data_IF_830707067839
#
_entry.id   IF_830707067839
#
_cell.length_a   1.000
_cell.length_b   1.000
_cell.length_c   1.000
_cell.angle_alpha   90.00
_cell.angle_beta   90.00
_cell.angle_gamma   90.00
#
_symmetry.space_group_name_H-M   'P 1'
#
loop_
_entity.id
_entity.type
_entity.pdbx_description
1 polymer ?
#
# COMPACT_ATOMS: atom_id res chain seq x y z
N UNK A 1 -10.33 31.12 3.66
CA UNK A 1 -10.12 29.79 3.32
C UNK A 1 -10.03 29.33 2.23
N UNK A 2 -9.19 28.38 1.49
CA UNK A 2 -9.11 28.07 0.29
C UNK A 2 -9.42 26.08 0.87
N UNK A 3 -10.40 25.50 0.19
CA UNK A 3 -10.38 24.32 0.10
C UNK A 3 -10.25 23.81 -1.16
N UNK A 4 -9.65 22.49 -1.12
CA UNK A 4 -9.33 21.78 -2.36
C UNK A 4 -10.12 20.35 -2.41
N UNK A 5 -11.40 20.47 -2.56
CA UNK A 5 -12.08 19.20 -2.34
C UNK A 5 -11.91 18.10 -3.60
N UNK A 6 -11.49 16.72 -3.17
CA UNK A 6 -12.21 15.64 -3.88
C UNK A 6 -13.56 15.41 -3.88
N UNK A 7 -14.43 16.07 -4.55
CA UNK A 7 -15.92 15.42 -5.13
C UNK A 7 -16.09 13.90 -5.11
N UNK A 8 -14.75 13.05 -5.44
CA UNK A 8 -15.22 12.00 -5.87
C UNK A 8 -14.33 10.76 -4.55
N UNK A 9 -13.98 11.22 -3.67
CA UNK A 9 -13.58 10.74 -2.65
C UNK A 9 -14.09 9.88 -1.83
N UNK A 10 -15.63 10.11 -1.51
CA UNK A 10 -15.93 9.53 -0.90
C UNK A 10 -16.37 7.66 -1.73
N UNK A 11 -16.69 8.24 -3.04
CA UNK A 11 -17.46 7.11 -4.02
C UNK A 11 -15.85 6.18 -4.33
N UNK A 12 -14.73 6.88 -4.45
CA UNK A 12 -13.66 5.89 -4.43
C UNK A 12 -12.88 5.33 -3.57
N UNK A 13 -13.50 5.93 -1.96
CA UNK A 13 -13.46 5.09 -0.90
C UNK A 13 -12.03 5.59 -0.32
N UNK A 14 -11.03 4.70 0.39
CA UNK A 14 -9.82 5.34 1.26
C UNK A 14 -8.84 4.61 0.52
N UNK A 15 -7.26 4.92 0.76
CA UNK A 15 -6.41 4.42 -0.58
C UNK A 15 -5.80 3.26 0.49
N UNK A 16 -6.04 2.39 -0.36
CA UNK A 16 -5.50 0.77 0.25
C UNK A 16 -4.00 0.22 -0.37
N UNK A 17 -3.52 -0.20 0.03
CA UNK A 17 -2.16 -1.07 -0.01
C UNK A 17 -2.84 -2.50 0.55
N UNK A 18 -2.68 -3.67 -0.70
CA UNK A 18 -3.34 -4.96 -0.12
C UNK A 18 -2.26 -5.90 0.09
N UNK A 19 -1.91 -6.84 0.90
CA UNK A 19 -0.97 -7.74 0.74
C UNK A 19 -1.69 -8.79 0.66
N UNK A 20 -0.89 -9.73 -0.25
CA UNK A 20 -1.63 -10.97 -0.36
C UNK A 20 -0.45 -12.29 -0.09
N UNK A 21 -0.43 -13.06 -0.37
CA UNK A 21 0.56 -14.17 -0.63
C UNK A 21 1.59 -14.37 -1.76
N UNK A 22 1.12 -13.44 -2.77
CA UNK A 22 1.97 -12.92 -3.72
C UNK A 22 2.16 -11.97 -4.16
N UNK A 23 1.21 -10.49 -3.96
CA UNK A 23 1.84 -9.37 -4.24
C UNK A 23 0.77 -8.54 -3.58
N UNK A 24 1.82 -7.09 -3.61
CA UNK A 24 1.05 -5.82 -3.56
C UNK A 24 0.44 -5.39 -3.97
N UNK A 25 -1.09 -4.94 -3.85
CA UNK A 25 -2.45 -4.83 -4.56
C UNK A 25 -2.53 -3.10 -4.16
N UNK A 26 -2.30 -2.24 -5.47
CA UNK A 26 -3.00 -0.86 -4.75
C UNK A 26 -4.23 -0.39 -5.58
N UNK A 27 -4.98 0.29 -4.99
CA UNK A 27 -6.18 0.85 -5.44
C UNK A 27 -6.14 1.58 -6.40
N UNK A 28 -7.07 2.65 -6.68
CA UNK A 28 -7.05 3.47 -8.02
C UNK A 28 -6.99 5.08 -6.97
N UNK A 29 -7.87 4.97 -5.69
CA UNK A 29 -7.22 6.47 -4.46
C UNK A 29 -5.71 5.93 -4.47
N UNK A 30 -5.32 5.20 -3.78
CA UNK A 30 -3.72 4.99 -3.42
C UNK A 30 -2.82 5.50 -4.98
N UNK A 31 -3.24 5.12 -6.14
CA UNK A 31 -2.40 5.20 -7.45
C UNK A 31 -2.62 6.81 -7.85
N UNK A 32 -3.63 7.19 -7.64
CA UNK A 32 -4.16 8.64 -7.68
C UNK A 32 -3.14 9.60 -6.74
N UNK A 33 -3.05 9.26 -5.16
CA UNK A 33 -2.24 10.02 -4.39
C UNK A 33 -0.56 9.95 -5.16
N UNK A 34 -0.03 9.09 -5.72
CA UNK A 34 0.98 8.74 -6.60
C UNK A 34 1.38 9.64 -7.58
N UNK A 35 0.52 10.83 -8.21
CA UNK A 35 -0.04 11.14 -9.49
C UNK A 35 -0.10 10.29 -10.62
N UNK A 36 -0.48 8.85 -10.72
CA UNK A 36 -0.81 7.90 -11.57
C UNK A 36 1.07 7.59 -12.48
N UNK A 37 1.34 7.16 -11.72
CA UNK A 37 2.93 7.70 -12.28
C UNK A 37 2.93 5.91 -13.12
N UNK A 38 3.89 6.46 -13.68
CA UNK A 38 4.13 5.33 -15.18
C UNK A 38 4.65 4.16 -14.46
N UNK A 39 6.12 4.59 -13.46
CA UNK A 39 6.62 3.51 -12.97
C UNK A 39 7.13 4.39 -11.55
N UNK A 40 7.07 2.75 -10.61
CA UNK A 40 7.18 3.22 -9.28
C UNK A 40 8.48 2.27 -8.69
N UNK A 41 8.94 2.87 -7.43
CA UNK A 41 9.67 2.00 -6.58
C UNK A 41 9.03 1.93 -5.33
N UNK A 42 9.61 0.51 -4.60
CA UNK A 42 9.30 0.32 -3.85
C UNK A 42 10.19 -0.12 -2.36
N UNK A 43 10.20 0.59 -1.27
CA UNK A 43 11.11 0.31 0.02
C UNK A 43 10.87 -0.50 0.69
N UNK A 44 11.51 -1.09 1.50
CA UNK A 44 10.83 -1.37 2.97
C UNK A 44 11.91 -1.05 3.59
N UNK A 45 11.45 -0.59 4.86
CA UNK A 45 12.18 -0.16 6.09
C UNK A 45 11.72 -1.23 7.28
N UNK A 46 12.84 -2.57 7.43
CA UNK A 46 12.85 -3.68 8.66
C UNK A 46 12.80 -2.85 9.60
N UNK A 47 12.96 -1.75 10.57
CA UNK A 47 13.19 -1.09 11.90
C UNK A 47 11.90 -0.64 12.01
N UNK A 48 10.67 -0.25 10.88
CA UNK A 48 9.64 0.17 11.22
C UNK A 48 8.52 -0.82 10.67
N UNK A 49 8.90 -1.68 10.15
CA UNK A 49 8.26 -2.59 9.09
C UNK A 49 7.35 -1.59 8.47
N UNK A 50 8.05 -0.68 7.89
CA UNK A 50 6.73 -0.10 6.60
C UNK A 50 7.55 0.10 5.58
N UNK A 51 6.32 0.03 4.33
CA UNK A 51 6.30 -0.12 3.02
C UNK A 51 6.47 1.22 2.08
N UNK A 52 7.14 1.72 1.77
CA UNK A 52 7.27 2.56 1.37
C UNK A 52 7.06 2.59 -0.58
N UNK A 53 5.77 3.57 -0.83
CA UNK A 53 6.20 3.13 -2.22
C UNK A 53 6.18 5.12 -3.18
N UNK A 54 6.94 5.25 -3.75
CA UNK A 54 7.15 6.23 -5.22
C UNK A 54 7.39 6.53 -5.81
N UNK A 55 6.96 7.93 -7.05
CA UNK A 55 7.05 7.57 -8.29
C UNK A 55 8.55 7.33 -8.61
N UNK A 56 9.05 6.98 -9.65
CA UNK A 56 9.90 6.34 -10.47
C UNK A 56 10.97 7.81 -11.14
N UNK A 57 12.11 8.16 -10.70
CA UNK A 57 12.49 9.41 -11.40
C UNK A 57 13.18 9.21 -12.35
N UNK A 58 13.71 8.42 -12.48
CA UNK A 58 14.72 7.98 -13.84
C UNK A 58 16.04 7.98 -13.42
N UNK A 59 16.91 8.43 -12.39
CA UNK A 59 17.97 8.40 -11.54
C UNK A 59 18.46 7.93 -10.50
N UNK A 60 17.39 7.09 -10.05
CA UNK A 60 17.98 6.09 -8.82
C UNK A 60 18.55 4.32 -9.54
N UNK A 61 18.81 4.46 -8.92
CA UNK A 61 20.11 2.76 -9.42
C UNK A 61 19.28 1.85 -8.63
N UNK A 62 18.05 1.87 -8.70
CA UNK A 62 17.18 0.94 -8.11
C UNK A 62 16.50 -0.25 -8.97
N UNK A 63 15.19 -0.79 -8.74
CA UNK A 63 14.03 -1.46 -9.84
C UNK A 63 12.89 -0.90 -9.64
N UNK A 64 12.71 -0.32 -10.86
CA UNK A 64 11.21 0.25 -11.33
C UNK A 64 10.27 -0.52 -11.54
N UNK A 65 9.14 -0.54 -11.46
CA UNK A 65 8.28 -1.20 -11.84
C UNK A 65 7.03 -0.60 -12.59
N UNK A 66 6.27 -1.38 -13.67
CA UNK A 66 5.90 -0.53 -14.57
C UNK A 66 4.15 -0.64 -13.55
N UNK A 67 3.57 0.45 -13.92
CA UNK A 67 2.45 0.78 -12.67
C UNK A 67 1.29 1.20 -13.06
N UNK A 68 1.08 2.45 -13.51
CA UNK A 68 -0.68 3.00 -14.12
C UNK A 68 -0.82 2.40 -15.16
N UNK A 69 0.08 1.84 -15.94
CA UNK A 69 -0.45 0.95 -17.43
C UNK A 69 -0.92 -0.25 -17.06
N UNK A 70 -0.43 -0.84 -15.78
CA UNK A 70 -1.26 -1.81 -15.40
C UNK A 70 -2.27 -1.93 -14.78
N UNK A 71 -2.77 -1.30 -14.63
CA UNK A 71 -4.25 -1.23 -13.88
C UNK A 71 -5.26 -1.87 -14.49
N UNK A 72 -6.11 -2.49 -13.54
CA UNK A 72 -7.13 -3.71 -14.26
C UNK A 72 -8.29 -3.54 -13.25
N UNK A 73 -9.84 -3.18 -13.47
CA UNK A 73 -10.66 -2.35 -12.51
C UNK A 73 -10.74 -2.11 -11.47
N UNK A 74 -9.69 -1.26 -11.20
CA UNK A 74 -8.79 -0.05 -10.10
C UNK A 74 -8.03 -0.35 -9.93
N UNK A 75 -7.54 -1.57 -10.00
CA UNK A 75 -6.52 -2.36 -9.15
C UNK A 75 -4.94 -2.60 -9.94
N UNK A 76 -3.81 -1.91 -9.48
CA UNK A 76 -2.57 -1.99 -10.15
C UNK A 76 -1.49 -3.52 -8.76
N UNK A 77 -1.43 -4.54 -9.52
CA UNK A 77 -0.93 -5.44 -8.73
C UNK A 77 0.80 -5.95 -8.92
N UNK A 78 1.93 -6.17 -8.31
CA UNK A 78 2.95 -6.37 -8.17
C UNK A 78 3.18 -7.14 -7.80
N UNK A 79 4.05 -8.34 -8.35
CA UNK A 79 4.30 -9.81 -7.87
C UNK A 79 5.63 -9.67 -7.14
N UNK A 80 5.56 -9.84 -5.95
CA UNK A 80 6.73 -9.77 -4.91
C UNK A 80 6.66 -11.06 -3.73
N UNK A 81 6.09 -12.29 -4.32
CA UNK A 81 6.25 -13.18 -3.12
C UNK A 81 7.06 -13.80 -1.99
N UNK A 82 8.21 -13.69 -2.69
CA UNK A 82 9.59 -13.65 -1.67
C UNK A 82 9.68 -12.72 -0.87
N UNK A 83 9.77 -11.70 -1.20
CA UNK A 83 9.37 -10.69 -0.14
C UNK A 83 8.22 -10.76 0.86
N UNK A 84 7.24 -11.40 0.09
CA UNK A 84 5.98 -11.66 0.86
C UNK A 84 6.34 -12.79 2.49
N UNK A 85 6.40 -14.02 2.07
CA UNK A 85 7.74 -14.55 2.41
C UNK A 85 8.82 -13.94 3.99
N UNK A 86 9.19 -13.58 3.03
CA UNK A 86 10.18 -12.87 4.39
C UNK A 86 9.56 -12.23 5.32
N UNK A 87 8.81 -11.23 4.71
CA UNK A 87 7.47 -10.47 5.81
C UNK A 87 6.62 -10.92 6.71
N UNK A 88 6.36 -12.37 6.23
CA UNK A 88 5.32 -13.19 7.06
C UNK A 88 6.85 -13.78 8.19
N UNK A 89 8.22 -14.39 7.76
CA UNK A 89 8.55 -14.48 9.05
C UNK A 89 9.15 -13.55 9.63
N UNK A 90 9.10 -12.34 9.48
CA UNK A 90 10.02 -10.81 10.56
C UNK A 90 8.52 -11.25 11.45
N UNK A 91 7.34 -10.84 10.75
CA UNK A 91 6.01 -10.52 11.21
C UNK A 91 5.35 -11.37 12.20
N UNK A 92 5.43 -12.83 11.92
CA UNK A 92 4.27 -13.82 12.26
C UNK A 92 2.98 -13.57 11.47
N UNK A 93 2.96 -12.75 10.85
CA UNK A 93 1.88 -12.36 9.73
C UNK A 93 1.57 -13.71 8.85
N UNK A 94 0.29 -14.08 8.47
CA UNK A 94 -0.60 -14.39 7.49
C UNK A 94 -0.78 -13.74 6.65
N UNK A 95 -0.77 -13.53 5.03
CA UNK A 95 -1.38 -12.93 4.19
C UNK A 95 -2.45 -13.66 3.44
N UNK A 96 -2.72 -14.78 3.84
CA UNK A 96 -4.09 -15.99 3.17
C UNK A 96 -5.25 -16.30 4.44
N UNK A 97 -5.99 -14.99 4.52
CA UNK A 97 -6.69 -14.28 3.86
C UNK A 97 -5.73 -13.26 3.22
N UNK A 98 -6.18 -12.19 2.34
CA UNK A 98 -4.59 -10.79 2.21
C UNK A 98 -5.20 -10.22 3.22
N UNK A 99 -4.42 -9.22 3.85
CA UNK A 99 -4.37 -7.75 4.57
C UNK A 99 -4.63 -6.77 3.86
N UNK A 100 -6.03 -5.64 4.18
CA UNK A 100 -5.84 -4.53 3.71
C UNK A 100 -5.56 -3.49 4.81
N UNK A 101 -4.40 -2.51 4.37
CA UNK A 101 -3.97 -1.46 5.00
C UNK A 101 -4.61 0.05 4.00
N UNK A 102 -4.85 0.75 5.44
CA UNK A 102 -5.34 2.27 4.75
C UNK A 102 -3.61 2.75 4.72
N UNK A 103 -3.84 3.41 3.28
CA UNK A 103 -2.52 3.61 3.42
C UNK A 103 -2.62 5.22 3.32
N UNK A 104 -1.02 5.57 4.40
CA UNK A 104 -0.77 7.10 4.32
C UNK A 104 0.07 7.65 2.92
N UNK A 105 -0.06 8.82 2.95
CA UNK A 105 0.71 9.58 2.17
C UNK A 105 1.59 10.93 2.61
N UNK A 106 3.06 10.82 2.82
CA UNK A 106 3.86 11.69 2.55
C UNK A 106 3.84 13.04 2.07
N UNK A 107 3.12 13.96 1.87
CA UNK A 107 3.18 15.22 1.01
C UNK A 107 4.90 15.48 0.54
N UNK A 108 5.32 16.04 1.67
CA UNK A 108 6.94 16.14 1.63
C UNK A 108 7.51 15.84 0.55
N UNK A 109 7.98 14.06 1.04
CA UNK A 109 8.59 12.86 0.52
C UNK A 109 8.42 12.74 -0.84
N UNK A 110 6.50 12.57 -1.21
CA UNK A 110 5.60 12.41 -1.80
C UNK A 110 5.84 10.56 -2.08
N UNK A 111 5.82 10.15 -1.02
CA UNK A 111 6.18 8.53 -0.39
C UNK A 111 4.91 8.14 -0.21
N UNK A 112 4.00 7.42 -0.61
CA UNK A 112 2.85 6.42 -0.61
C UNK A 112 3.13 5.67 0.73
N UNK A 113 2.70 5.16 1.50
CA UNK A 113 3.59 3.91 2.93
C UNK A 113 2.17 3.48 3.75
N UNK A 114 2.36 2.50 4.19
CA UNK A 114 1.45 1.60 5.15
C UNK A 114 2.77 1.49 6.04
N UNK A 115 2.03 0.82 7.31
CA UNK A 115 2.88 0.08 8.76
C UNK A 115 2.06 -1.47 8.47
N UNK A 116 3.14 -2.40 8.05
CA UNK A 116 3.00 -3.93 8.24
C UNK A 116 1.97 -4.58 9.83
N UNK A 117 2.86 -3.76 10.88
CA UNK A 117 2.08 -3.81 12.22
C UNK A 117 1.05 -3.30 12.36
N UNK A 118 0.08 -2.33 11.31
CA UNK A 118 -1.08 -1.84 11.90
C UNK A 118 -2.16 -2.90 11.81
N UNK A 119 -1.99 -4.01 11.06
CA UNK A 119 -2.64 -5.50 10.90
C UNK A 119 -3.10 -6.35 12.39
N UNK A 120 -1.92 -5.84 13.14
CA UNK A 120 -2.04 -6.34 14.61
C UNK A 120 -3.03 -5.73 15.44
N UNK A 121 -3.22 -4.93 14.88
CA UNK A 121 -4.29 -3.85 15.54
C UNK A 121 -5.88 -3.68 15.44
N UNK A 122 -6.11 -3.88 14.04
CA UNK A 122 -7.28 -3.95 13.55
C UNK A 122 -7.82 -5.49 13.94
N UNK A 123 -7.00 -6.63 13.64
CA UNK A 123 -7.19 -7.47 14.55
C UNK A 123 -7.67 -8.12 16.10
N UNK A 124 -7.16 -7.01 16.65
CA UNK A 124 -7.67 -7.12 18.06
C UNK A 124 -8.80 -6.34 18.85
N UNK A 125 -8.98 -5.32 17.46
CA UNK A 125 -10.01 -4.44 17.36
C UNK A 125 -11.16 -5.36 17.39
N UNK A 126 -11.41 -6.06 16.17
CA UNK A 126 -12.17 -7.35 15.62
C UNK A 126 -13.01 -8.09 16.81
N UNK A 127 -11.85 -8.84 17.36
CA UNK A 127 -12.15 -9.59 18.67
C UNK A 127 -12.81 -9.05 19.81
N UNK A 128 -12.75 -7.50 19.96
CA UNK A 128 -13.06 -7.42 21.05
C UNK A 128 -14.91 -6.82 20.62
N UNK A 129 -14.97 -6.87 19.59
CA UNK A 129 -16.69 -6.42 18.92
C UNK A 129 -17.20 -7.65 18.92
N UNK A 130 -16.75 -8.80 18.79
CA UNK A 130 -17.32 -10.57 18.52
C UNK A 130 -17.84 -10.77 20.04
N UNK A 131 -17.20 -9.71 21.10
CA UNK A 131 -17.87 -10.62 22.54
C UNK A 131 -18.74 -9.18 23.25
N UNK A 132 -19.61 -8.65 22.07
CA UNK A 132 -20.70 -8.23 22.71
C UNK A 132 -22.09 -8.30 22.05
#
# INVERSE_FOLDING_TARGET
>A
MKFNFDWNYVAAGAPYITISGLALGFNAPSIALLGNPEEVIIGFDDQTMTIGVKKYDGNENVKSYKFYSRMKNGWVRIGCKEFIKYLSSLTGLEFSPAIRYIAKYDEQEEILYISVLDALQSQKDEEVDEDK
#
